data_IF_645854344747
#
_entry.id   IF_645854344747
#
_cell.length_a   1.000
_cell.length_b   1.000
_cell.length_c   1.000
_cell.angle_alpha   90.00
_cell.angle_beta   90.00
_cell.angle_gamma   90.00
#
_symmetry.space_group_name_H-M   'P 1'
#
loop_
_entity.id
_entity.type
_entity.pdbx_description
1 polymer ?
#
# COMPACT_ATOMS: atom_id res chain seq x y z
N UNK A 1 -43.01 -83.19 15.84
CA UNK A 1 -43.60 -82.42 15.21
C UNK A 1 -43.32 -81.22 15.04
N UNK A 2 -43.68 -79.77 14.26
CA UNK A 2 -43.51 -78.50 14.92
C UNK A 2 -42.21 -77.35 14.94
N UNK A 3 -42.15 -76.68 14.49
CA UNK A 3 -41.42 -76.11 13.79
C UNK A 3 -39.91 -75.32 14.57
N UNK A 4 -39.13 -74.83 13.61
CA UNK A 4 -37.73 -74.24 14.32
C UNK A 4 -38.13 -72.72 13.99
N UNK A 5 -38.18 -71.80 14.53
CA UNK A 5 -37.72 -70.24 14.47
C UNK A 5 -37.00 -69.86 14.39
N UNK A 6 -35.55 -69.58 13.41
CA UNK A 6 -34.56 -68.56 13.34
C UNK A 6 -34.87 -67.19 13.67
N UNK A 7 -34.56 -66.48 14.00
CA UNK A 7 -34.78 -65.46 14.46
C UNK A 7 -33.44 -64.66 13.67
N UNK A 8 -33.25 -64.11 12.53
CA UNK A 8 -32.16 -63.26 11.68
C UNK A 8 -32.03 -61.67 11.94
N UNK A 9 -31.29 -61.40 13.18
CA UNK A 9 -31.19 -59.84 13.48
C UNK A 9 -30.41 -59.22 12.04
N UNK A 10 -30.10 -58.74 11.14
CA UNK A 10 -29.86 -57.76 10.13
C UNK A 10 -29.46 -56.79 11.13
N UNK A 11 -28.18 -56.86 10.98
CA UNK A 11 -27.50 -55.79 11.68
C UNK A 11 -27.09 -55.04 10.53
N UNK A 12 -27.73 -53.81 10.56
CA UNK A 12 -27.28 -52.69 9.73
C UNK A 12 -26.17 -51.56 9.85
N UNK A 13 -24.90 -52.58 9.24
CA UNK A 13 -23.83 -51.54 9.21
C UNK A 13 -23.95 -50.33 8.61
N UNK A 14 -23.88 -48.84 9.50
CA UNK A 14 -23.90 -47.87 8.60
C UNK A 14 -22.54 -47.52 8.63
N UNK A 15 -22.54 -47.57 7.22
CA UNK A 15 -21.13 -46.79 6.70
C UNK A 15 -21.02 -45.73 6.78
N UNK A 16 -20.18 -44.87 7.84
CA UNK A 16 -19.91 -43.37 8.43
C UNK A 16 -19.02 -43.05 6.95
N UNK A 17 -19.48 -42.46 6.20
CA UNK A 17 -18.44 -41.93 5.40
C UNK A 17 -17.41 -40.47 5.49
N UNK A 18 -16.62 -40.87 6.42
CA UNK A 18 -15.29 -39.98 6.73
C UNK A 18 -14.89 -39.50 5.66
N UNK A 19 -15.55 -38.17 4.98
CA UNK A 19 -15.26 -37.33 4.19
C UNK A 19 -13.84 -36.65 4.23
N UNK A 20 -13.10 -36.52 3.87
CA UNK A 20 -11.81 -35.83 4.57
C UNK A 20 -12.00 -34.39 4.32
N UNK A 21 -12.19 -34.25 5.28
CA UNK A 21 -12.24 -32.43 5.74
C UNK A 21 -11.17 -31.85 4.53
N UNK A 22 -11.53 -31.07 3.53
CA UNK A 22 -10.45 -30.96 3.20
C UNK A 22 -10.46 -29.18 3.46
N UNK A 23 -9.12 -29.61 4.02
CA UNK A 23 -8.23 -28.21 4.98
C UNK A 23 -8.23 -27.49 3.86
N UNK A 24 -8.95 -25.87 3.48
CA UNK A 24 -8.48 -25.37 2.50
C UNK A 24 -7.16 -24.58 3.05
N UNK A 25 -6.27 -24.79 2.76
CA UNK A 25 -5.11 -23.90 2.88
C UNK A 25 -5.41 -22.52 2.53
N UNK A 26 -5.01 -21.46 4.02
CA UNK A 26 -4.99 -20.12 3.13
C UNK A 26 -4.93 -19.46 1.68
N UNK A 27 -5.35 -18.93 1.14
CA UNK A 27 -5.11 -18.20 -0.01
C UNK A 27 -3.97 -17.76 0.00
N UNK A 28 -3.09 -18.01 -1.23
CA UNK A 28 -1.38 -17.81 -1.05
C UNK A 28 -1.90 -16.24 -1.93
N UNK A 29 -0.93 -15.44 -1.64
CA UNK A 29 -1.18 -13.89 -1.66
C UNK A 29 0.19 -13.41 -2.11
N UNK A 30 0.59 -12.57 -3.46
CA UNK A 30 1.77 -11.95 -3.75
C UNK A 30 1.38 -10.90 -4.50
N UNK A 31 2.04 -9.63 -3.48
CA UNK A 31 1.70 -8.42 -4.49
C UNK A 31 3.24 -7.67 -4.42
N UNK A 32 3.25 -7.39 -5.55
CA UNK A 32 4.77 -6.42 -6.12
C UNK A 32 5.38 -5.41 -5.48
N UNK A 33 4.25 -4.99 -4.26
CA UNK A 33 5.24 -3.77 -3.35
C UNK A 33 4.70 -3.86 -2.16
N UNK A 34 5.30 -4.35 -1.24
CA UNK A 34 4.62 -4.41 0.11
C UNK A 34 5.10 -3.37 1.79
N UNK A 35 6.38 -2.71 1.26
CA UNK A 35 7.45 -1.98 1.82
C UNK A 35 7.43 -0.85 1.20
N UNK A 36 7.95 0.27 1.62
CA UNK A 36 8.32 1.84 1.01
C UNK A 36 6.97 2.04 0.38
N UNK A 37 5.88 1.79 0.57
CA UNK A 37 5.01 2.28 -0.49
C UNK A 37 4.37 3.54 -0.20
N UNK A 38 4.16 4.26 -1.28
CA UNK A 38 4.16 6.07 -1.40
C UNK A 38 2.25 5.88 -1.49
N UNK A 39 1.79 6.70 -0.98
CA UNK A 39 0.23 7.28 -1.58
C UNK A 39 0.10 7.47 -2.83
N UNK A 40 -1.12 6.32 -3.45
CA UNK A 40 -1.54 6.60 -4.85
C UNK A 40 -0.30 5.13 -5.41
N UNK A 41 0.49 4.72 -5.17
CA UNK A 41 1.28 3.19 -5.13
C UNK A 41 -0.08 2.44 -6.03
N UNK A 42 -0.07 2.00 -6.97
CA UNK A 42 -0.32 0.82 -7.43
C UNK A 42 0.31 -0.29 -7.71
N UNK A 43 -0.04 -1.23 -6.82
CA UNK A 43 0.39 -2.66 -6.64
C UNK A 43 -0.48 -3.61 -7.51
N UNK A 44 0.12 -4.58 -8.08
CA UNK A 44 -0.51 -6.01 -9.05
C UNK A 44 -0.01 -7.18 -7.11
N UNK A 45 -1.29 -7.89 -7.71
CA UNK A 45 -2.24 -8.81 -6.66
C UNK A 45 -2.10 -9.93 -7.84
N UNK A 46 -1.40 -11.19 -7.41
CA UNK A 46 -1.52 -12.53 -7.80
C UNK A 46 -1.78 -13.73 -6.66
N UNK A 47 -3.38 -13.84 -6.73
CA UNK A 47 -3.54 -15.03 -5.79
C UNK A 47 -3.53 -16.66 -6.41
N UNK A 48 -3.39 -17.18 -5.18
CA UNK A 48 -3.20 -18.92 -5.68
C UNK A 48 -4.37 -19.92 -4.19
N UNK A 49 -4.54 -20.66 -4.92
CA UNK A 49 -5.51 -21.55 -3.97
C UNK A 49 -6.75 -21.07 -3.70
N UNK A 50 -7.15 -20.04 -4.53
CA UNK A 50 -8.75 -19.77 -4.19
C UNK A 50 -9.18 -21.42 -5.29
N UNK A 51 -10.62 -21.69 -4.22
CA UNK A 51 -11.25 -22.97 -4.61
C UNK A 51 -12.08 -22.94 -6.02
N UNK A 52 -12.26 -23.70 -6.50
CA UNK A 52 -13.27 -24.02 -8.15
C UNK A 52 -14.33 -23.36 -7.26
N UNK A 53 -15.58 -22.47 -7.69
CA UNK A 53 -16.76 -21.89 -7.40
C UNK A 53 -16.73 -20.70 -6.30
N UNK A 54 -15.39 -20.78 -5.60
CA UNK A 54 -15.23 -19.64 -4.58
C UNK A 54 -14.97 -18.49 -5.36
N UNK A 55 -14.41 -17.47 -4.68
CA UNK A 55 -14.17 -16.12 -4.63
C UNK A 55 -14.34 -15.17 -3.45
N UNK A 56 -12.96 -14.31 -2.90
CA UNK A 56 -12.36 -13.20 -2.15
C UNK A 56 -13.20 -12.15 -2.30
N UNK A 57 -12.67 -11.00 -1.45
CA UNK A 57 -12.75 -9.97 -1.28
C UNK A 57 -11.13 -9.36 -1.00
N UNK A 58 -10.45 -8.35 -1.77
CA UNK A 58 -9.18 -7.90 -1.33
C UNK A 58 -9.47 -6.52 -1.24
N UNK A 59 -9.13 -6.28 -0.05
CA UNK A 59 -9.16 -4.53 0.31
C UNK A 59 -8.42 -4.41 1.15
N UNK A 60 -7.92 -2.72 1.06
CA UNK A 60 -6.50 -2.30 2.17
C UNK A 60 -7.11 -2.22 3.55
N UNK A 61 -6.74 -2.61 4.78
CA UNK A 61 -7.89 -2.91 5.88
C UNK A 61 -7.05 -2.36 6.61
N UNK A 62 -7.44 -1.29 7.72
CA UNK A 62 -6.43 -0.73 9.33
C UNK A 62 -6.64 -1.65 10.44
N UNK A 63 -5.54 -2.24 10.44
CA UNK A 63 -5.45 -3.15 11.68
C UNK A 63 -6.53 -4.66 11.33
N UNK A 64 -6.71 -5.65 10.14
CA UNK A 64 -7.78 -6.23 9.58
C UNK A 64 -6.76 -7.65 11.32
N UNK A 65 -8.12 -8.36 11.22
CA UNK A 65 -7.74 -9.40 12.50
C UNK A 65 -8.36 -10.55 10.98
N UNK A 66 -8.11 -11.83 11.49
CA UNK A 66 -8.91 -12.75 11.07
C UNK A 66 -9.99 -12.82 11.43
N UNK A 67 -11.09 -13.84 10.64
CA UNK A 67 -11.93 -13.62 10.95
C UNK A 67 -13.14 -12.36 10.88
N UNK A 68 -12.94 -11.23 10.56
CA UNK A 68 -13.24 -9.81 10.96
C UNK A 68 -13.67 -10.00 9.55
N UNK A 69 -15.11 -9.11 9.64
CA UNK A 69 -15.92 -8.67 8.52
C UNK A 69 -16.65 -7.29 8.31
N UNK A 70 -17.20 -6.74 7.18
CA UNK A 70 -17.82 -5.42 7.53
C UNK A 70 -18.95 -5.73 9.09
N UNK A 71 -19.68 -6.10 9.17
CA UNK A 71 -20.79 -6.96 10.35
C UNK A 71 -19.96 -6.68 11.61
N UNK A 72 -18.86 -7.31 11.73
CA UNK A 72 -18.08 -7.01 12.79
C UNK A 72 -17.05 -6.08 13.24
N UNK A 73 -16.80 -5.28 12.68
CA UNK A 73 -16.54 -3.96 12.39
C UNK A 73 -14.69 -3.75 11.75
N UNK A 74 -14.39 -4.59 10.73
CA UNK A 74 -13.86 -4.48 9.59
C UNK A 74 -13.54 -3.02 8.82
N UNK A 75 -12.47 -2.26 9.07
CA UNK A 75 -11.99 -0.96 8.76
C UNK A 75 -11.27 -0.77 7.54
N UNK A 76 -11.92 -1.08 6.22
CA UNK A 76 -10.72 -0.88 4.78
C UNK A 76 -11.06 0.03 4.20
N UNK A 77 -10.43 0.49 3.41
CA UNK A 77 -10.56 2.14 2.49
C UNK A 77 -11.63 1.27 1.10
N UNK A 78 -12.62 1.91 1.72
CA UNK A 78 -13.92 1.58 0.60
C UNK A 78 -15.02 0.31 0.96
N UNK A 79 -15.44 -0.09 0.04
CA UNK A 79 -16.46 -0.89 -0.05
C UNK A 79 -16.83 -1.23 -1.61
N UNK A 80 -17.86 -2.32 -1.33
CA UNK A 80 -18.14 -3.15 -2.74
C UNK A 80 -18.93 -1.97 -3.47
N UNK A 81 -19.14 -1.07 -2.98
CA UNK A 81 -19.98 -0.04 -3.92
C UNK A 81 -18.84 0.73 -4.09
N UNK A 82 -17.63 1.00 -4.28
CA UNK A 82 -16.95 2.14 -4.61
C UNK A 82 -15.69 1.24 -5.13
N UNK A 83 -16.09 1.77 -6.63
CA UNK A 83 -14.77 1.06 -7.67
C UNK A 83 -13.37 1.81 -7.39
N UNK A 84 -12.59 0.87 -7.40
CA UNK A 84 -11.47 1.15 -7.16
C UNK A 84 -10.61 0.28 -5.78
N UNK A 85 -11.19 0.61 -5.02
CA UNK A 85 -10.95 0.56 -3.41
C UNK A 85 -11.24 -0.81 -2.75
N UNK A 86 -11.70 -1.82 -3.42
CA UNK A 86 -12.10 -3.26 -3.56
C UNK A 86 -12.13 -4.20 -4.59
N UNK A 87 -11.63 -4.97 -4.58
CA UNK A 87 -11.44 -6.24 -5.16
C UNK A 87 -12.79 -7.36 -5.28
N UNK A 88 -13.39 -7.50 -5.74
CA UNK A 88 -13.90 -9.18 -6.15
C UNK A 88 -13.48 -10.13 -6.80
N UNK A 89 -12.50 -11.09 -6.56
CA UNK A 89 -12.09 -11.83 -7.37
C UNK A 89 -12.76 -13.21 -7.17
N UNK A 90 -13.20 -13.97 -8.30
CA UNK A 90 -13.98 -15.32 -8.30
C UNK A 90 -13.03 -16.30 -8.99
N UNK A 91 -12.96 -18.03 -8.97
CA UNK A 91 -12.14 -18.58 -10.17
C UNK A 91 -12.66 -18.90 -11.03
N UNK A 92 -14.53 -18.47 -11.14
CA UNK A 92 -15.50 -18.48 -12.19
C UNK A 92 -15.14 -17.31 -13.18
N UNK A 93 -14.49 -16.52 -12.55
CA UNK A 93 -14.96 -15.18 -12.78
C UNK A 93 -16.31 -14.43 -13.82
N UNK A 94 -17.25 -14.93 -12.94
CA UNK A 94 -18.71 -14.81 -13.31
C UNK A 94 -19.37 -13.38 -12.48
N UNK A 95 -20.27 -13.25 -12.85
CA UNK A 95 -21.08 -11.72 -12.52
C UNK A 95 -20.40 -10.21 -12.47
N UNK A 96 -19.34 -9.89 -13.15
CA UNK A 96 -18.50 -9.45 -13.36
C UNK A 96 -17.66 -9.07 -12.26
N UNK A 97 -17.23 -10.23 -11.48
CA UNK A 97 -15.91 -10.23 -10.93
C UNK A 97 -14.65 -10.30 -11.57
N UNK A 98 -13.37 -10.03 -11.13
CA UNK A 98 -11.92 -10.20 -11.71
C UNK A 98 -12.17 -11.86 -11.42
N UNK A 99 -11.44 -12.60 -12.42
CA UNK A 99 -10.53 -13.39 -11.96
C UNK A 99 -9.41 -13.87 -11.42
N UNK A 100 -9.61 -14.72 -10.01
CA UNK A 100 -8.78 -15.11 -9.43
C UNK A 100 -7.32 -15.50 -9.90
N UNK A 101 -7.29 -16.02 -11.51
CA UNK A 101 -6.21 -16.36 -11.50
C UNK A 101 -5.18 -15.51 -12.72
N UNK A 102 -6.01 -14.29 -12.56
CA UNK A 102 -5.68 -12.95 -13.70
C UNK A 102 -4.63 -12.21 -12.45
N UNK A 103 -3.64 -11.11 -12.73
CA UNK A 103 -3.59 -10.01 -12.42
C UNK A 103 -4.55 -9.12 -12.01
N UNK A 104 -4.36 -8.71 -10.82
CA UNK A 104 -5.18 -8.11 -9.72
C UNK A 104 -4.34 -6.71 -10.22
N UNK A 105 -4.91 -5.42 -9.89
CA UNK A 105 -4.54 -4.09 -9.14
C UNK A 105 -5.34 -3.51 -8.58
N UNK A 106 -4.50 -2.97 -7.43
CA UNK A 106 -5.21 -2.25 -6.01
C UNK A 106 -4.33 -0.60 -6.11
N UNK A 107 -4.87 0.31 -6.25
CA UNK A 107 -4.29 1.53 -5.62
C UNK A 107 -4.57 1.64 -4.00
N UNK A 108 -3.16 1.79 -3.65
CA UNK A 108 -3.08 2.26 -2.07
C UNK A 108 -3.08 3.26 -1.74
N UNK A 109 -3.17 3.86 -0.22
CA UNK A 109 -3.60 4.80 0.07
C UNK A 109 -2.93 5.13 1.70
N UNK A 110 -2.01 6.32 1.90
CA UNK A 110 -0.89 5.99 3.02
C UNK A 110 -2.11 6.11 4.24
N UNK A 111 -3.45 6.83 3.76
CA UNK A 111 -4.67 6.84 4.93
C UNK A 111 -5.78 6.87 3.88
N UNK A 112 -6.77 6.61 4.85
CA UNK A 112 -8.11 6.84 4.25
C UNK A 112 -8.98 7.41 5.22
N UNK A 113 -10.17 7.91 5.02
CA UNK A 113 -11.28 8.39 5.69
C UNK A 113 -12.37 7.44 5.92
N UNK A 114 -12.89 7.31 6.87
CA UNK A 114 -14.82 6.75 6.97
C UNK A 114 -15.01 7.58 7.75
N UNK A 115 -16.79 7.64 7.27
CA UNK A 115 -18.11 8.23 7.80
C UNK A 115 -18.74 7.20 8.35
N UNK A 116 -18.85 7.62 9.91
CA UNK A 116 -19.92 6.98 10.76
C UNK A 116 -21.33 7.35 10.43
N UNK A 117 -22.30 5.92 10.94
CA UNK A 117 -23.40 6.11 11.20
C UNK A 117 -23.82 7.56 11.44
N UNK A 118 -23.23 8.15 12.40
CA UNK A 118 -23.35 10.00 12.54
C UNK A 118 -23.08 10.83 11.93
N UNK A 119 -22.53 10.74 10.90
CA UNK A 119 -22.22 11.43 9.58
C UNK A 119 -20.44 12.03 10.18
N UNK A 120 -20.03 11.37 11.10
CA UNK A 120 -18.64 11.78 11.48
C UNK A 120 -17.43 10.95 10.59
N UNK A 121 -16.52 11.92 10.62
CA UNK A 121 -15.27 11.60 9.66
C UNK A 121 -14.61 11.45 10.29
N UNK A 122 -13.82 9.83 10.52
CA UNK A 122 -12.70 9.83 10.80
C UNK A 122 -11.13 9.11 9.92
N UNK A 123 -10.22 9.88 10.05
CA UNK A 123 -9.21 9.53 9.09
C UNK A 123 -8.24 8.07 9.95
N UNK A 124 -7.86 6.90 8.94
CA UNK A 124 -7.18 6.19 9.53
C UNK A 124 -5.49 6.11 8.87
N UNK A 125 -4.69 6.15 9.53
CA UNK A 125 -3.38 6.65 9.22
C UNK A 125 -2.38 5.21 8.75
N UNK A 126 -2.18 4.50 7.72
CA UNK A 126 -1.77 3.53 7.61
C UNK A 126 0.25 2.88 8.47
N UNK A 127 0.80 4.16 8.06
CA UNK A 127 2.25 4.16 8.87
C UNK A 127 2.82 2.88 8.16
N UNK A 128 3.79 2.51 9.24
CA UNK A 128 4.49 1.53 8.96
C UNK A 128 3.76 -0.18 9.41
N UNK A 129 3.12 -0.18 10.10
CA UNK A 129 1.76 -1.30 10.52
C UNK A 129 0.91 -1.50 10.70
N UNK A 130 -0.45 -0.47 10.75
CA UNK A 130 -1.65 -0.30 10.76
C UNK A 130 -2.81 -0.70 9.53
N UNK A 131 -1.83 -0.77 8.33
CA UNK A 131 -2.24 -1.41 7.24
C UNK A 131 -2.06 -2.68 6.26
N UNK A 132 -3.09 -3.83 5.86
CA UNK A 132 -2.41 -4.69 5.06
C UNK A 132 -3.71 -4.78 3.92
N UNK A 133 -3.48 -5.36 3.17
CA UNK A 133 -4.07 -6.16 2.09
C UNK A 133 -5.25 -7.10 2.81
N UNK A 134 -6.00 -7.29 3.20
CA UNK A 134 -6.94 -8.27 3.61
C UNK A 134 -7.41 -9.00 2.58
N UNK A 135 -7.25 -10.47 2.37
CA UNK A 135 -8.23 -11.27 1.60
C UNK A 135 -9.11 -12.26 2.53
N UNK A 136 -10.00 -11.99 2.00
CA UNK A 136 -11.25 -13.14 2.91
C UNK A 136 -12.32 -13.34 1.52
N UNK A 137 -13.17 -14.46 2.43
CA UNK A 137 -14.45 -14.86 1.58
C UNK A 137 -15.30 -13.88 0.89
N UNK A 138 -15.93 -13.67 -0.26
CA UNK A 138 -16.89 -13.14 -0.52
C UNK A 138 -18.08 -13.39 -0.12
N UNK A 139 -19.01 -12.82 -0.81
CA UNK A 139 -20.66 -13.44 0.10
C UNK A 139 -21.06 -14.59 -0.18
N UNK A 140 -20.06 -15.41 -1.34
CA UNK A 140 -20.75 -16.74 -1.51
C UNK A 140 -20.33 -17.74 0.11
N UNK A 141 -19.18 -17.28 1.02
CA UNK A 141 -19.46 -17.72 1.94
C UNK A 141 -18.40 -16.97 3.06
N UNK A 142 -19.27 -15.78 2.98
CA UNK A 142 -18.76 -15.13 3.85
C UNK A 142 -18.28 -15.30 5.73
N UNK A 143 -19.13 -16.27 5.61
CA UNK A 143 -18.37 -16.76 7.50
C UNK A 143 -17.72 -17.61 7.17
N UNK A 144 -16.69 -18.19 6.23
CA UNK A 144 -15.62 -18.99 6.09
C UNK A 144 -14.55 -17.79 6.56
N UNK A 145 -13.43 -18.80 6.95
CA UNK A 145 -12.52 -17.39 7.81
C UNK A 145 -10.92 -18.30 6.80
N UNK A 146 -11.43 -19.99 6.58
CA UNK A 146 -10.13 -20.60 5.99
C UNK A 146 -9.60 -19.72 5.10
N UNK A 147 -9.87 -18.82 3.96
CA UNK A 147 -9.29 -18.18 3.66
C UNK A 147 -8.53 -16.99 3.85
N UNK A 148 -8.83 -16.32 4.89
CA UNK A 148 -8.41 -15.07 5.35
C UNK A 148 -7.29 -14.92 5.36
N UNK A 149 -6.35 -14.03 4.13
CA UNK A 149 -4.88 -14.11 4.36
C UNK A 149 -4.74 -12.22 5.03
N UNK A 150 -3.76 -11.80 5.59
CA UNK A 150 -3.50 -10.74 6.04
C UNK A 150 -1.82 -10.30 5.50
N UNK A 151 -1.71 -9.54 4.56
CA UNK A 151 -0.57 -8.82 3.94
C UNK A 151 -0.46 -7.67 4.52
N UNK A 152 0.85 -7.72 5.25
CA UNK A 152 0.78 -5.76 5.65
C UNK A 152 1.74 -4.90 4.72
N UNK A 153 1.51 -3.95 5.16
CA UNK A 153 1.81 -2.59 3.73
C UNK A 153 2.33 -2.08 5.01
N UNK A 154 3.72 -1.13 4.47
CA UNK A 154 4.88 -0.42 5.26
C UNK A 154 4.54 0.73 4.67
N UNK A 155 3.84 1.78 4.82
CA UNK A 155 4.19 3.21 4.24
C UNK A 155 5.16 3.92 5.21
N UNK A 156 6.53 4.25 4.60
CA UNK A 156 7.45 4.86 5.58
C UNK A 156 7.19 6.14 5.89
N UNK A 157 7.69 7.37 6.90
CA UNK A 157 7.31 8.20 7.18
C UNK A 157 7.95 8.79 6.36
N UNK A 158 7.41 9.79 5.77
CA UNK A 158 8.32 10.92 4.73
C UNK A 158 8.91 11.53 5.36
N UNK A 159 10.11 12.43 4.52
CA UNK A 159 11.22 13.06 5.43
C UNK A 159 10.98 14.34 4.27
N UNK A 160 11.91 15.40 4.92
CA UNK A 160 11.44 16.89 4.52
C UNK A 160 12.31 18.18 4.70
N UNK A 161 12.93 18.89 3.80
CA UNK A 161 14.13 19.86 4.11
C UNK A 161 13.33 21.11 4.47
N UNK A 162 13.58 21.74 5.72
CA UNK A 162 13.56 22.97 6.08
C UNK A 162 14.34 24.16 5.03
N UNK A 163 13.74 24.64 4.06
CA UNK A 163 14.77 25.61 3.01
C UNK A 163 14.70 26.48 3.70
N UNK A 164 14.08 27.40 4.56
CA UNK A 164 14.82 28.44 5.16
C UNK A 164 15.75 28.28 6.38
N UNK A 165 15.87 27.40 7.06
CA UNK A 165 16.87 26.45 7.84
C UNK A 165 18.41 26.53 6.49
N UNK A 166 18.37 26.55 5.20
CA UNK A 166 19.56 26.20 4.23
C UNK A 166 19.14 27.25 3.65
N UNK A 167 18.67 28.84 3.82
CA UNK A 167 19.13 29.71 3.20
C UNK A 167 18.64 30.06 2.32
N UNK A 168 17.64 28.99 1.50
CA UNK A 168 16.83 28.45 -0.20
C UNK A 168 15.63 29.76 0.45
N UNK A 169 15.51 30.54 -0.52
CA UNK A 169 14.32 31.20 -1.24
C UNK A 169 12.53 30.15 -1.12
N UNK A 170 11.80 30.81 -1.05
CA UNK A 170 10.29 29.41 -1.57
C UNK A 170 10.43 29.38 -3.04
N UNK A 171 9.76 27.99 -3.07
CA UNK A 171 9.56 27.61 -4.73
C UNK A 171 9.12 28.54 -5.45
N UNK A 172 8.97 28.61 -6.37
CA UNK A 172 8.67 29.60 -7.66
C UNK A 172 9.67 31.20 -7.41
N UNK A 173 10.32 31.29 -6.43
CA UNK A 173 10.91 32.89 -6.16
C UNK A 173 12.03 33.06 -6.98
N UNK A 174 12.46 34.21 -6.85
CA UNK A 174 13.64 34.85 -7.85
C UNK A 174 15.05 35.01 -7.32
N UNK A 175 16.04 34.84 -8.35
CA UNK A 175 17.13 35.30 -8.00
C UNK A 175 17.74 36.02 -8.77
N UNK A 176 19.03 36.68 -9.00
CA UNK A 176 19.73 37.71 -9.37
C UNK A 176 20.81 36.63 -10.41
N UNK A 177 20.96 37.05 -11.54
CA UNK A 177 21.82 36.36 -12.25
C UNK A 177 23.55 36.65 -11.90
N UNK A 178 24.35 35.96 -11.66
CA UNK A 178 25.81 36.32 -11.09
C UNK A 178 25.77 36.05 -9.97
N UNK A 179 24.56 36.25 -9.04
CA UNK A 179 24.79 35.06 -7.16
C UNK A 179 24.88 33.78 -7.07
N UNK A 180 24.67 33.64 -5.96
CA UNK A 180 24.77 32.19 -5.67
C UNK A 180 24.37 32.27 -3.97
N UNK A 181 23.86 30.59 -3.35
CA UNK A 181 23.84 30.80 -2.17
C UNK A 181 24.82 29.19 -1.93
N UNK A 182 25.41 29.52 -0.50
CA UNK A 182 26.57 28.20 -0.06
C UNK A 182 25.16 27.61 0.73
N UNK A 183 25.34 26.39 0.95
CA UNK A 183 24.80 26.21 2.41
C UNK A 183 25.66 24.83 3.03
N UNK A 184 25.66 25.10 4.52
CA UNK A 184 27.21 24.62 4.86
C UNK A 184 26.22 22.74 5.14
N UNK A 185 27.52 21.66 5.25
CA UNK A 185 27.39 20.32 5.39
C UNK A 185 26.19 20.16 6.42
N UNK A 186 26.15 20.17 7.81
CA UNK A 186 25.72 20.02 8.98
C UNK A 186 24.76 20.72 8.79
N UNK A 187 23.73 21.34 8.08
CA UNK A 187 22.33 21.88 7.42
C UNK A 187 21.84 21.77 6.93
N UNK A 188 22.88 20.61 6.09
CA UNK A 188 21.71 19.74 4.31
C UNK A 188 21.10 18.40 5.13
N UNK A 189 20.22 18.42 5.42
CA UNK A 189 19.76 17.12 6.25
C UNK A 189 18.39 17.03 6.47
N UNK A 190 17.67 15.92 6.23
CA UNK A 190 16.36 15.96 6.18
C UNK A 190 15.54 16.49 7.51
N UNK A 191 14.07 16.51 7.86
CA UNK A 191 13.28 16.40 9.09
C UNK A 191 14.14 14.97 10.11
N UNK A 192 14.49 14.66 9.51
CA UNK A 192 14.73 13.13 10.13
C UNK A 192 16.69 12.64 9.96
N UNK A 193 16.92 14.04 9.80
CA UNK A 193 18.71 14.14 9.83
C UNK A 193 19.55 13.02 8.56
N UNK A 194 18.55 13.01 7.58
CA UNK A 194 19.60 12.04 6.62
C UNK A 194 19.92 13.15 5.83
N UNK A 195 21.30 12.78 5.48
CA UNK A 195 21.77 13.52 4.16
C UNK A 195 21.30 13.98 3.29
N UNK A 196 21.46 15.19 2.70
CA UNK A 196 20.56 15.86 1.10
C UNK A 196 21.59 15.67 0.17
N UNK A 197 21.24 15.12 -0.71
CA UNK A 197 21.94 15.79 -2.12
C UNK A 197 21.21 17.07 -3.03
N UNK A 198 22.28 18.01 -3.19
CA UNK A 198 21.35 19.15 -4.42
C UNK A 198 21.76 18.60 -5.43
N UNK A 199 21.21 18.66 -6.64
CA UNK A 199 21.35 18.26 -8.01
C UNK A 199 20.58 19.68 -8.99
N UNK A 200 21.57 20.34 -9.99
CA UNK A 200 20.75 21.09 -11.05
C UNK A 200 20.84 20.77 -12.27
N UNK A 201 20.81 19.76 -12.47
CA UNK A 201 21.39 18.58 -13.92
C UNK A 201 20.15 19.23 -14.92
N UNK A 202 19.15 19.16 -14.45
CA UNK A 202 18.20 19.32 -15.63
C UNK A 202 18.35 21.29 -16.00
N UNK A 203 18.23 21.84 -15.28
CA UNK A 203 19.01 23.16 -16.30
C UNK A 203 20.70 23.74 -15.62
N UNK A 204 21.38 22.99 -16.15
CA UNK A 204 22.74 23.34 -15.57
C UNK A 204 23.35 24.66 -16.21
N UNK A 205 22.92 25.01 -17.66
CA UNK A 205 23.50 25.87 -18.10
C UNK A 205 22.64 27.02 -17.57
N UNK A 206 21.58 27.47 -16.79
CA UNK A 206 20.94 28.08 -15.97
C UNK A 206 21.58 28.52 -14.67
N UNK A 207 21.71 27.57 -13.98
CA UNK A 207 22.57 27.21 -12.58
C UNK A 207 23.10 25.71 -12.48
N UNK A 208 24.12 26.09 -11.50
CA UNK A 208 25.12 25.09 -11.18
C UNK A 208 24.88 24.59 -9.68
N UNK A 209 24.80 23.42 -9.27
CA UNK A 209 25.37 23.25 -8.11
C UNK A 209 26.99 22.41 -8.03
N UNK A 210 27.28 22.42 -6.85
CA UNK A 210 28.99 21.91 -6.54
C UNK A 210 28.88 22.13 -5.26
N UNK A 211 29.92 20.71 -5.12
CA UNK A 211 29.82 19.75 -3.84
C UNK A 211 29.45 18.49 -3.51
N UNK A 212 29.99 18.11 -2.82
CA UNK A 212 29.36 16.48 -2.30
C UNK A 212 28.91 16.41 -0.89
N UNK A 213 29.12 17.18 -0.34
CA UNK A 213 29.64 17.13 1.61
C UNK A 213 28.86 19.31 1.38
N UNK A 214 30.11 20.31 0.73
CA UNK A 214 29.17 21.41 1.20
C UNK A 214 28.90 22.10 -0.16
N UNK A 215 27.14 22.38 -0.16
CA UNK A 215 26.92 23.12 -1.38
C UNK A 215 26.46 24.04 -1.92
N UNK A 216 26.83 24.66 -3.76
CA UNK A 216 26.88 26.25 -3.63
C UNK A 216 26.21 25.87 -4.93
N UNK A 217 24.69 26.64 -4.97
CA UNK A 217 24.14 26.46 -6.39
C UNK A 217 24.89 28.13 -6.39
N UNK A 218 24.88 28.29 -8.01
CA UNK A 218 25.60 29.38 -8.91
C UNK A 218 24.63 29.74 -9.63
N UNK A 219 23.58 30.79 -9.93
CA UNK A 219 22.59 31.08 -10.89
C UNK A 219 23.16 32.05 -11.92
N UNK A 220 23.68 31.54 -12.93
CA UNK A 220 24.27 32.00 -13.77
C UNK A 220 23.85 32.92 -14.85
N UNK A 221 22.87 32.68 -15.44
CA UNK A 221 22.44 33.61 -16.60
C UNK A 221 20.67 33.64 -16.37
N UNK A 222 19.80 34.47 -16.97
CA UNK A 222 18.46 34.85 -16.57
C UNK A 222 17.44 33.17 -17.12
N UNK A 223 16.93 32.61 -16.83
CA UNK A 223 15.46 31.80 -17.16
C UNK A 223 15.54 31.01 -15.66
N UNK A 224 14.73 29.97 -16.15
CA UNK A 224 14.03 29.04 -15.64
C UNK A 224 15.63 27.97 -14.44
N UNK A 225 15.79 27.78 -13.26
CA UNK A 225 16.60 27.10 -12.55
C UNK A 225 15.87 25.63 -11.71
N UNK A 226 15.76 25.08 -11.80
CA UNK A 226 15.29 23.50 -10.76
C UNK A 226 16.87 22.82 -10.24
N UNK A 227 16.18 23.24 -8.71
CA UNK A 227 17.36 22.01 -7.74
C UNK A 227 16.44 21.10 -7.14
N UNK A 228 17.46 20.17 -7.86
CA UNK A 228 16.90 19.00 -6.85
C UNK A 228 17.34 18.70 -5.59
N UNK A 229 16.59 17.99 -4.57
CA UNK A 229 16.93 17.99 -3.45
C UNK A 229 16.77 16.39 -2.87
N UNK A 230 17.63 15.36 -2.89
CA UNK A 230 17.02 13.86 -2.76
C UNK A 230 17.90 13.97 -1.42
N UNK A 231 17.25 12.76 -0.77
CA UNK A 231 17.76 12.25 0.39
C UNK A 231 17.10 10.56 0.20
N UNK A 232 18.27 10.17 0.84
CA UNK A 232 17.77 8.69 0.51
C UNK A 232 16.93 8.00 1.64
N UNK A 233 15.99 7.12 0.97
CA UNK A 233 15.45 6.24 1.67
C UNK A 233 16.34 5.03 2.43
N UNK A 234 15.33 4.87 3.22
CA UNK A 234 16.31 3.59 4.24
C UNK A 234 15.11 2.49 4.68
N UNK A 235 15.40 1.71 5.54
CA UNK A 235 14.34 0.76 6.08
C UNK A 235 13.22 1.70 7.08
N UNK A 236 13.44 3.14 7.42
CA UNK A 236 12.78 3.51 8.76
C UNK A 236 12.30 4.79 7.91
N UNK A 237 12.91 5.67 6.71
CA UNK A 237 12.28 6.09 6.37
C UNK A 237 11.99 6.48 4.67
N UNK A 238 10.99 7.05 4.25
CA UNK A 238 11.26 7.03 2.61
C UNK A 238 11.66 7.79 1.80
N UNK A 239 11.79 7.74 0.50
CA UNK A 239 13.33 8.41 0.34
C UNK A 239 12.62 9.96 -0.11
N UNK A 240 13.21 11.18 0.08
CA UNK A 240 12.34 12.48 -0.77
C UNK A 240 13.39 13.32 -1.81
N UNK A 241 12.31 12.98 -2.13
CA UNK A 241 12.86 13.88 -3.82
C UNK A 241 12.26 14.96 -3.99
N UNK A 242 12.97 16.52 -3.79
CA UNK A 242 11.77 17.58 -4.15
C UNK A 242 12.93 18.60 -4.93
N UNK A 243 11.82 18.75 -5.82
CA UNK A 243 12.19 19.90 -7.02
C UNK A 243 11.99 21.13 -6.76
N UNK A 244 12.90 22.00 -6.42
CA UNK A 244 12.55 23.60 -6.16
C UNK A 244 12.62 24.48 -7.41
N UNK A 245 12.03 25.25 -8.45
CA UNK A 245 12.03 26.14 -9.30
C UNK A 245 12.10 27.52 -9.04
N UNK A 246 13.47 28.08 -9.70
CA UNK A 246 13.92 29.37 -9.47
C UNK A 246 13.81 30.19 -10.68
N UNK A 247 12.92 31.48 -10.60
CA UNK A 247 13.35 31.86 -11.44
C UNK A 247 14.73 33.13 -11.66
N UNK A 248 15.32 33.16 -12.32
CA UNK A 248 16.83 33.59 -12.48
C UNK A 248 16.45 34.78 -13.52
N UNK A 249 17.15 36.27 -12.66
CA UNK A 249 17.03 37.60 -13.64
C UNK A 249 17.86 38.34 -13.92
#
# INVERSE_FOLDING_TARGET
>A
MFFRSVTVFAIATTLVSVVPAQVSAAVGVSVSKTEKVADLDVVSIRLSNVPAGQGVYISQCFKPTLGQRAATGLICNGSVTETGTMIWATADAQRGSQSAAGELILMLRSSFSKVDSAGVSKTYNCGVANCSLFVYRDHRGITDTALDTVVPIKFLPSQDVALTSLGLKKDGATYKAGTSVAMSAGKLVTTKKMAVVVSSDETRSICTTTGTSSFTIKFKKPGICKVTLVADGSSKFDQMIKTLTYIVK
#
